data_IF_845044375048
#
_entry.id   IF_845044375048
#
_cell.length_a   1.000
_cell.length_b   1.000
_cell.length_c   1.000
_cell.angle_alpha   90.00
_cell.angle_beta   90.00
_cell.angle_gamma   90.00
#
_symmetry.space_group_name_H-M   'P 1'
#
loop_
_entity.id
_entity.type
_entity.pdbx_description
1 polymer ?
#
# COMPACT_ATOMS: atom_id res chain seq x y z
N UNK A 1 44.95 -17.07 -21.56
CA UNK A 1 43.82 -17.38 -20.56
C UNK A 1 42.82 -16.55 -20.62
N UNK A 2 41.70 -16.41 -21.30
CA UNK A 2 41.11 -15.32 -21.18
C UNK A 2 40.12 -15.32 -19.96
N UNK A 3 40.00 -14.15 -18.85
CA UNK A 3 39.34 -13.84 -17.84
C UNK A 3 37.86 -13.95 -18.41
N UNK A 4 37.24 -15.10 -17.99
CA UNK A 4 35.46 -15.52 -18.15
C UNK A 4 34.99 -14.37 -17.09
N UNK A 5 34.85 -13.18 -17.14
CA UNK A 5 33.78 -12.26 -15.93
C UNK A 5 32.58 -13.04 -16.16
N UNK A 6 32.12 -13.97 -15.80
CA UNK A 6 31.01 -14.09 -14.96
C UNK A 6 30.08 -12.90 -14.83
N UNK A 7 29.38 -12.10 -15.60
CA UNK A 7 28.55 -10.82 -15.34
C UNK A 7 27.61 -11.59 -14.63
N UNK A 8 26.92 -11.57 -13.46
CA UNK A 8 25.97 -12.31 -12.98
C UNK A 8 25.30 -10.86 -13.22
N UNK A 9 23.76 -11.42 -13.46
CA UNK A 9 22.68 -10.40 -14.02
C UNK A 9 22.05 -9.59 -13.03
N UNK A 10 22.30 -8.42 -12.65
CA UNK A 10 21.98 -7.34 -11.69
C UNK A 10 20.24 -7.74 -11.40
N UNK A 11 20.54 -8.07 -10.06
CA UNK A 11 19.06 -7.92 -9.55
C UNK A 11 18.59 -7.08 -9.80
N UNK A 12 17.26 -7.00 -10.22
CA UNK A 12 16.10 -5.94 -10.10
C UNK A 12 16.28 -4.99 -9.25
N UNK A 13 16.43 -3.87 -9.43
CA UNK A 13 16.29 -2.38 -8.75
C UNK A 13 15.15 -3.35 -7.44
N UNK A 14 15.19 -3.12 -6.04
CA UNK A 14 14.66 -3.32 -4.99
C UNK A 14 13.63 -1.44 -5.06
N UNK A 15 11.94 -1.94 -4.62
CA UNK A 15 11.35 -0.81 -4.74
C UNK A 15 10.20 -1.22 -3.03
N UNK A 16 10.16 -0.08 -2.40
CA UNK A 16 9.58 0.08 -1.44
C UNK A 16 8.51 0.38 -1.69
N UNK A 17 7.33 -0.63 -1.18
CA UNK A 17 5.87 -0.92 -1.76
C UNK A 17 5.07 -0.10 -0.68
N UNK A 18 5.16 -0.32 0.32
CA UNK A 18 4.65 0.06 1.58
C UNK A 18 5.92 0.93 2.45
N UNK A 19 5.78 2.34 3.07
CA UNK A 19 6.30 3.18 3.36
C UNK A 19 5.61 3.63 4.32
N UNK A 20 5.29 4.24 5.55
CA UNK A 20 4.81 5.27 6.28
C UNK A 20 6.04 6.31 6.95
N UNK A 21 5.34 7.65 6.84
CA UNK A 21 6.28 8.94 6.92
C UNK A 21 5.81 9.52 8.47
N UNK A 22 6.13 10.56 8.70
CA UNK A 22 5.50 10.96 10.08
C UNK A 22 4.51 11.93 10.01
N UNK A 23 3.86 11.95 8.45
CA UNK A 23 2.51 12.03 8.09
C UNK A 23 1.40 10.58 8.71
N UNK A 24 1.71 9.65 9.07
CA UNK A 24 1.05 8.54 9.23
C UNK A 24 0.77 9.02 11.11
N UNK A 25 1.52 9.86 11.70
CA UNK A 25 1.16 10.31 13.38
C UNK A 25 1.50 9.40 13.64
N UNK A 26 0.87 8.36 13.74
CA UNK A 26 1.05 7.37 15.34
C UNK A 26 2.32 6.47 14.91
N UNK A 27 2.77 6.17 14.12
CA UNK A 27 3.67 4.77 13.87
C UNK A 27 4.50 5.44 12.46
N UNK A 28 5.09 6.48 12.36
CA UNK A 28 5.41 6.89 11.67
C UNK A 28 6.92 7.75 11.93
N UNK A 29 8.48 7.68 11.76
CA UNK A 29 9.58 7.82 12.23
C UNK A 29 10.00 8.33 10.87
N UNK A 30 9.64 8.06 9.48
CA UNK A 30 10.64 8.78 8.12
C UNK A 30 10.20 9.78 8.02
N UNK A 31 11.00 10.88 7.94
CA UNK A 31 11.12 12.37 7.52
C UNK A 31 11.17 12.13 6.09
N UNK A 32 10.62 13.19 5.23
CA UNK A 32 10.75 13.19 3.77
C UNK A 32 12.08 13.40 3.53
N UNK A 33 12.92 14.30 3.58
CA UNK A 33 14.27 14.76 3.22
C UNK A 33 15.31 13.30 3.47
N UNK A 34 15.37 13.20 4.62
CA UNK A 34 16.35 11.71 4.45
C UNK A 34 15.78 10.43 3.85
N UNK A 35 14.70 10.18 3.58
CA UNK A 35 13.90 9.16 3.02
C UNK A 35 14.68 9.24 1.71
N UNK A 36 14.55 10.35 0.91
CA UNK A 36 14.92 10.68 -0.32
C UNK A 36 16.19 10.84 -0.49
N UNK A 37 17.45 11.10 0.32
CA UNK A 37 19.12 10.45 0.21
C UNK A 37 18.71 9.34 0.63
N UNK A 38 18.32 8.78 1.11
CA UNK A 38 18.53 7.09 1.49
C UNK A 38 18.13 6.26 0.30
N UNK A 39 16.94 6.96 -0.22
CA UNK A 39 16.27 6.21 -1.75
C UNK A 39 17.80 6.31 -3.13
N UNK A 40 18.38 7.53 -2.59
CA UNK A 40 19.43 8.05 -3.58
C UNK A 40 20.59 7.02 -3.64
N UNK A 41 21.28 7.26 -1.87
CA UNK A 41 22.45 6.60 -1.66
C UNK A 41 22.18 4.85 -2.16
N UNK A 42 20.96 3.95 -1.91
CA UNK A 42 20.44 2.79 -2.47
C UNK A 42 20.22 2.76 -3.68
N UNK A 43 20.21 3.32 -4.41
CA UNK A 43 19.77 3.65 -6.17
C UNK A 43 18.74 3.22 -6.61
N UNK A 44 17.32 3.81 -5.51
CA UNK A 44 16.19 3.20 -5.77
C UNK A 44 15.67 3.78 -6.85
N UNK A 45 14.97 3.42 -7.64
CA UNK A 45 14.62 3.94 -8.78
C UNK A 45 13.09 4.43 -8.50
N UNK A 46 12.11 4.41 -7.57
CA UNK A 46 11.14 4.58 -7.07
C UNK A 46 10.71 3.98 -5.63
N UNK A 47 9.69 4.70 -5.38
CA UNK A 47 9.29 4.63 -3.40
C UNK A 47 7.96 4.76 -3.95
N UNK A 48 6.57 4.09 -3.08
CA UNK A 48 5.73 3.91 -2.56
C UNK A 48 5.56 4.77 -1.12
N UNK A 49 4.70 5.52 -1.06
CA UNK A 49 4.40 6.59 0.30
C UNK A 49 2.66 5.59 0.45
N UNK A 50 2.60 5.19 1.53
CA UNK A 50 1.61 4.35 2.14
C UNK A 50 1.10 5.14 3.57
N UNK A 51 0.88 6.09 3.70
CA UNK A 51 0.98 6.66 5.11
C UNK A 51 -1.03 6.07 5.98
N UNK A 52 -1.12 6.21 6.79
CA UNK A 52 -1.97 5.19 7.23
C UNK A 52 -3.39 6.58 7.39
N UNK A 53 -3.74 5.96 6.46
CA UNK A 53 -5.64 6.75 6.34
C UNK A 53 -5.62 8.23 5.39
N UNK A 54 -4.62 8.53 5.00
CA UNK A 54 -4.27 10.17 4.64
C UNK A 54 -3.21 9.84 3.07
N UNK A 55 -3.13 11.29 3.22
CA UNK A 55 -2.34 11.62 1.70
C UNK A 55 -1.76 12.86 2.19
N UNK A 56 -1.61 13.35 3.06
CA UNK A 56 -0.70 14.55 3.77
C UNK A 56 0.26 14.92 3.02
N UNK A 57 1.35 13.94 3.06
CA UNK A 57 2.94 14.05 2.79
C UNK A 57 2.46 13.98 1.34
N UNK A 58 1.97 13.56 0.79
CA UNK A 58 2.00 13.40 -0.62
C UNK A 58 2.72 14.48 -1.56
N UNK A 59 2.50 15.83 -1.43
CA UNK A 59 2.70 16.77 -2.29
C UNK A 59 4.06 17.22 -1.95
N UNK A 60 4.21 16.96 -0.64
CA UNK A 60 6.04 17.22 -0.06
C UNK A 60 6.77 16.17 -1.02
N UNK A 61 6.72 14.81 -0.76
CA UNK A 61 7.20 13.99 -1.15
C UNK A 61 7.46 13.66 -3.05
N UNK A 62 6.15 14.17 -3.54
CA UNK A 62 6.29 14.19 -4.54
C UNK A 62 7.32 15.01 -5.64
N UNK A 63 6.94 16.63 -4.78
CA UNK A 63 7.85 17.12 -5.37
C UNK A 63 9.49 16.97 -5.17
N UNK A 64 10.07 16.85 -3.87
CA UNK A 64 11.42 16.41 -3.53
C UNK A 64 12.09 14.74 -4.58
N UNK A 65 10.82 13.74 -4.58
CA UNK A 65 11.43 12.52 -5.53
C UNK A 65 11.66 13.05 -6.88
N UNK A 66 10.40 13.70 -7.52
CA UNK A 66 10.62 13.74 -8.70
C UNK A 66 11.85 15.00 -9.00
N UNK A 67 12.37 15.59 -8.13
CA UNK A 67 13.62 17.08 -7.96
C UNK A 67 14.93 15.58 -7.94
N UNK A 68 14.81 14.54 -7.42
CA UNK A 68 15.52 13.93 -7.43
C UNK A 68 15.74 12.54 -8.25
N UNK A 69 15.02 12.27 -8.80
CA UNK A 69 15.34 11.30 -10.21
C UNK A 69 14.42 10.18 -9.40
N UNK A 70 13.63 10.10 -8.48
CA UNK A 70 13.02 9.16 -8.22
C UNK A 70 11.35 9.19 -8.20
N UNK A 71 10.94 7.95 -9.01
CA UNK A 71 9.73 7.72 -8.92
C UNK A 71 8.62 8.09 -7.86
N UNK A 72 7.84 8.86 -7.49
CA UNK A 72 7.14 8.53 -6.56
C UNK A 72 5.76 7.77 -6.71
N UNK A 73 5.45 6.66 -6.05
CA UNK A 73 3.99 6.02 -6.05
C UNK A 73 3.25 6.37 -5.34
N UNK A 74 1.89 7.08 -5.44
CA UNK A 74 1.20 7.06 -4.46
C UNK A 74 0.07 5.98 -3.75
N UNK A 75 0.27 5.83 -2.62
CA UNK A 75 -0.68 5.29 -1.70
C UNK A 75 -1.04 5.56 -0.53
N UNK A 76 -1.87 4.00 0.23
CA UNK A 76 -1.99 4.70 1.55
C UNK A 76 -2.35 3.24 2.24
N UNK A 77 -2.46 3.19 3.32
CA UNK A 77 -2.01 1.50 4.47
C UNK A 77 -4.05 2.35 5.00
N UNK A 78 -5.39 1.53 3.98
CA UNK A 78 -6.35 1.76 4.57
C UNK A 78 -6.83 0.72 5.81
N UNK A 79 -7.33 0.82 6.82
CA UNK A 79 -8.03 0.22 7.57
C UNK A 79 -9.35 -0.12 7.09
N UNK A 80 -9.56 -1.40 7.29
CA UNK A 80 -10.92 -2.05 6.30
C UNK A 80 -11.54 -2.82 7.15
N UNK A 81 -12.83 -3.10 7.35
CA UNK A 81 -13.59 -3.71 8.23
C UNK A 81 -14.78 -4.40 7.18
N UNK A 82 -14.97 -6.10 7.72
CA UNK A 82 -15.61 -6.54 6.72
C UNK A 82 -17.54 -6.66 7.42
N UNK A 83 -17.89 -7.48 6.88
CA UNK A 83 -19.80 -7.16 7.39
C UNK A 83 -19.60 -8.04 8.58
N UNK A 84 -18.75 -8.77 8.73
CA UNK A 84 -18.57 -9.63 10.35
C UNK A 84 -17.84 -9.14 11.41
N UNK A 85 -17.51 -7.69 10.81
CA UNK A 85 -16.85 -6.93 11.91
C UNK A 85 -15.05 -7.11 12.27
N UNK A 86 -14.41 -8.22 11.74
CA UNK A 86 -13.18 -8.42 11.41
C UNK A 86 -12.65 -7.33 11.11
N UNK A 87 -11.70 -6.51 11.95
CA UNK A 87 -10.78 -6.17 10.96
C UNK A 87 -9.40 -5.83 10.06
N UNK A 88 -8.82 -5.50 9.12
CA UNK A 88 -8.12 -5.81 8.29
C UNK A 88 -7.04 -4.55 7.40
N UNK A 89 -5.91 -4.75 6.87
CA UNK A 89 -5.31 -3.65 6.53
C UNK A 89 -5.13 -4.06 5.08
N UNK A 90 -5.45 -2.81 4.39
CA UNK A 90 -5.17 -2.64 2.72
C UNK A 90 -4.12 -1.95 2.36
N UNK A 91 -3.28 -1.96 1.59
CA UNK A 91 -2.13 -1.09 1.22
C UNK A 91 -3.08 -0.68 0.08
N UNK A 92 -3.50 0.06 -0.51
CA UNK A 92 -4.17 0.99 -2.44
C UNK A 92 -2.90 1.67 -2.83
N UNK A 93 -2.43 1.11 -3.87
CA UNK A 93 -1.38 1.94 -4.88
C UNK A 93 -2.05 1.99 -5.83
N UNK A 94 -1.96 3.78 -6.26
CA UNK A 94 -2.07 4.02 -7.45
C UNK A 94 -1.67 3.85 -9.00
N UNK A 95 -2.50 3.84 -10.31
CA UNK A 95 -2.13 3.20 -11.20
C UNK A 95 -1.72 4.29 -11.84
N UNK A 96 -2.86 5.16 -12.07
CA UNK A 96 -3.64 6.04 -13.14
C UNK A 96 -4.29 7.06 -12.50
N UNK A 97 -4.75 8.42 -13.22
CA UNK A 97 -5.66 9.36 -13.00
C UNK A 97 -6.77 8.73 -12.46
N UNK A 98 -7.33 7.73 -12.42
CA UNK A 98 -8.86 6.68 -12.01
C UNK A 98 -8.64 6.33 -10.68
N UNK A 99 -7.33 5.09 -10.42
CA UNK A 99 -7.12 5.11 -9.05
C UNK A 99 -6.85 6.07 -8.16
N UNK A 100 -6.19 7.58 -8.71
CA UNK A 100 -6.12 7.96 -7.73
C UNK A 100 -7.24 9.21 -7.38
N UNK A 101 -8.22 9.38 -8.38
CA UNK A 101 -9.52 9.81 -7.82
C UNK A 101 -10.34 8.92 -7.27
N UNK A 102 -10.30 7.43 -7.45
CA UNK A 102 -10.89 6.27 -6.55
C UNK A 102 -10.22 6.50 -5.21
N UNK A 103 -9.17 6.76 -4.98
CA UNK A 103 -8.09 6.65 -3.89
C UNK A 103 -8.63 7.95 -2.68
N UNK A 104 -8.79 8.94 -3.17
CA UNK A 104 -9.20 9.93 -2.65
C UNK A 104 -10.67 10.18 -1.95
N UNK A 105 -11.75 9.48 -2.73
CA UNK A 105 -12.85 9.48 -2.79
C UNK A 105 -13.06 8.25 -1.46
N UNK A 106 -12.34 6.78 -1.29
CA UNK A 106 -11.70 6.15 -0.56
C UNK A 106 -11.31 7.08 1.18
N UNK A 107 -10.71 7.69 0.63
CA UNK A 107 -10.29 8.42 2.04
C UNK A 107 -11.24 9.33 2.22
N UNK A 108 -12.19 10.21 1.49
CA UNK A 108 -12.73 11.00 2.33
C UNK A 108 -13.88 10.29 2.65
N UNK A 109 -14.47 9.28 2.39
CA UNK A 109 -15.09 8.03 3.36
C UNK A 109 -14.87 7.93 4.62
N UNK A 110 -13.35 7.24 4.83
CA UNK A 110 -13.36 7.17 5.91
C UNK A 110 -13.58 8.04 6.58
N UNK A 111 -13.09 9.34 6.67
CA UNK A 111 -13.79 10.31 7.57
C UNK A 111 -14.88 11.01 7.85
N UNK A 112 -15.64 10.91 6.66
CA UNK A 112 -16.70 11.49 6.50
C UNK A 112 -17.91 10.23 7.19
N UNK A 113 -17.82 9.43 6.89
CA UNK A 113 -18.28 8.02 7.18
C UNK A 113 -18.04 7.25 9.16
N UNK A 114 -16.67 7.90 9.53
CA UNK A 114 -16.49 7.53 10.86
C UNK A 114 -17.57 8.07 12.18
N UNK A 115 -17.92 6.69 12.56
CA UNK A 115 -18.99 7.18 13.37
C UNK A 115 -17.79 7.91 14.40
N UNK A 116 -18.96 9.17 15.37
CA UNK A 116 -18.75 9.62 15.75
C UNK A 116 -16.91 9.75 16.83
N UNK A 117 -17.13 8.22 17.35
CA UNK A 117 -15.77 8.35 18.61
C UNK A 117 -15.20 7.06 18.11
N UNK A 118 -15.26 6.68 16.68
CA UNK A 118 -14.48 5.01 16.28
C UNK A 118 -12.97 5.86 15.73
N UNK A 119 -12.01 4.72 15.41
CA UNK A 119 -11.19 4.89 14.24
C UNK A 119 -11.47 5.06 13.15
N UNK A 120 -11.39 5.73 11.94
CA UNK A 120 -11.46 5.58 10.71
C UNK A 120 -11.33 4.00 10.21
N UNK A 121 -12.73 3.72 10.15
CA UNK A 121 -12.49 2.45 8.97
C UNK A 121 -13.56 2.59 7.87
N UNK A 122 -13.10 1.72 6.37
CA UNK A 122 -13.98 1.24 5.45
C UNK A 122 -14.44 0.06 5.95
N UNK A 123 -15.55 0.41 5.44
CA UNK A 123 -16.43 -0.76 5.34
C UNK A 123 -16.14 -1.38 3.40
N UNK A 124 -15.66 -3.01 3.38
CA UNK A 124 -15.04 -3.46 2.52
C UNK A 124 -16.30 -3.46 1.69
N UNK A 125 -17.27 -3.30 1.26
CA UNK A 125 -18.44 -2.84 0.49
C UNK A 125 -18.62 -1.90 -0.38
N UNK A 126 -17.37 -0.59 0.16
CA UNK A 126 -17.52 0.69 -0.03
C UNK A 126 -16.18 0.79 -1.22
N UNK A 127 -16.00 -0.64 -1.09
CA UNK A 127 -14.33 -0.99 -2.54
C UNK A 127 -15.38 -1.35 -3.78
N UNK A 128 -16.41 -1.85 -3.74
CA UNK A 128 -17.03 -2.02 -5.07
C UNK A 128 -17.32 -0.94 -5.80
N UNK A 129 -16.67 -1.06 -7.37
CA UNK A 129 -16.79 -0.31 -8.36
C UNK A 129 -15.96 1.08 -8.07
N UNK A 130 -14.98 0.94 -7.10
CA UNK A 130 -13.45 1.97 -6.89
C UNK A 130 -12.49 1.56 -7.13
N UNK A 131 -12.59 0.39 -7.56
CA UNK A 131 -10.97 -0.07 -7.47
C UNK A 131 -10.49 -0.08 -8.85
N UNK A 132 -11.06 -0.04 -9.68
CA UNK A 132 -10.51 0.27 -11.05
C UNK A 132 -8.89 1.44 -10.68
N UNK A 133 -8.12 1.44 -11.55
CA UNK A 133 -6.44 2.21 -11.53
C UNK A 133 -6.25 1.84 -9.68
N UNK A 134 -6.12 1.05 -9.44
CA UNK A 134 -5.98 0.31 -8.20
C UNK A 134 -4.98 -0.56 -7.93
N UNK A 135 -3.95 -0.93 -7.41
CA UNK A 135 -3.06 -2.24 -6.61
C UNK A 135 -3.65 -2.34 -5.57
N UNK A 136 -3.96 -3.63 -5.30
CA UNK A 136 -4.01 -3.36 -3.55
C UNK A 136 -3.07 -4.56 -3.23
N UNK A 137 -2.47 -4.62 -2.02
CA UNK A 137 -1.64 -5.50 -1.47
C UNK A 137 -2.53 -5.85 0.64
N UNK A 138 -1.99 -6.81 0.52
CA UNK A 138 -3.29 -7.84 1.40
C UNK A 138 -2.95 -6.99 2.83
N UNK A 139 -1.56 -6.50 2.95
CA UNK A 139 -1.35 -5.89 4.22
C UNK A 139 -0.97 -7.09 5.50
N UNK A 140 -0.18 -8.17 5.29
CA UNK A 140 0.66 -9.08 5.62
C UNK A 140 0.02 -9.43 6.72
N UNK A 141 0.61 -9.76 8.15
CA UNK A 141 0.33 -10.36 9.10
C UNK A 141 -1.02 -9.85 9.59
N UNK A 142 -1.25 -8.51 9.31
CA UNK A 142 -2.48 -7.84 10.49
C UNK A 142 -3.61 -7.59 9.19
N UNK A 143 -3.02 -8.75 8.06
CA UNK A 143 -4.71 -8.75 6.95
C UNK A 143 -5.20 -9.93 7.60
N UNK A 144 -6.50 -9.85 7.13
CA UNK A 144 -7.35 -11.24 7.12
C UNK A 144 -7.60 -12.60 6.77
N UNK A 145 -6.56 -12.86 5.65
CA UNK A 145 -5.58 -13.68 5.19
C UNK A 145 -4.75 -14.34 5.42
N UNK A 146 -3.88 -13.36 6.07
CA UNK A 146 -2.75 -13.61 7.06
C UNK A 146 -3.27 -14.16 8.40
N UNK A 147 -4.02 -13.16 9.05
CA UNK A 147 -4.79 -13.63 10.28
C UNK A 147 -5.32 -15.25 9.87
N UNK A 148 -5.89 -15.63 9.14
CA UNK A 148 -6.52 -16.89 8.47
C UNK A 148 -5.65 -17.41 8.39
N UNK A 149 -4.22 -17.20 7.96
CA UNK A 149 -3.11 -18.84 7.82
C UNK A 149 -2.42 -18.75 9.25
N UNK A 150 -1.73 -17.22 10.32
CA UNK A 150 -1.65 -17.75 11.10
C UNK A 150 -2.52 -18.57 12.00
N UNK A 151 -3.31 -19.04 12.00
CA UNK A 151 -4.78 -19.58 13.00
C UNK A 151 -4.86 -21.05 12.13
N UNK A 152 -3.77 -21.34 11.22
CA UNK A 152 -4.06 -22.51 10.37
C UNK A 152 -5.76 -22.59 9.80
N UNK A 153 -6.47 -21.42 9.35
CA UNK A 153 -7.67 -21.94 8.61
C UNK A 153 -7.49 -21.55 7.34
N UNK A 154 -6.70 -22.15 6.56
CA UNK A 154 -6.44 -22.75 5.06
C UNK A 154 -7.54 -22.27 4.60
N UNK A 155 -8.66 -22.89 4.70
CA UNK A 155 -9.94 -22.73 3.96
C UNK A 155 -10.79 -21.66 3.94
N UNK A 156 -10.48 -20.82 4.90
CA UNK A 156 -11.06 -19.38 5.15
C UNK A 156 -9.63 -18.27 4.21
N UNK A 157 -8.64 -18.28 4.41
CA UNK A 157 -7.55 -17.65 3.62
C UNK A 157 -7.40 -18.02 2.36
N UNK A 158 -8.25 -19.42 2.12
CA UNK A 158 -8.51 -19.07 0.52
C UNK A 158 -9.90 -19.04 -0.07
N UNK A 159 -10.50 -18.88 0.58
CA UNK A 159 -11.98 -18.03 0.47
C UNK A 159 -11.80 -16.28 0.11
N UNK A 160 -11.24 -15.95 1.45
CA UNK A 160 -10.97 -14.43 1.55
C UNK A 160 -9.91 -13.52 0.40
N UNK A 161 -8.90 -14.84 0.18
CA UNK A 161 -8.63 -14.94 -1.33
C UNK A 161 -8.63 -14.48 -2.67
N UNK A 162 -9.90 -15.17 -2.44
CA UNK A 162 -11.03 -15.36 -3.94
C UNK A 162 -12.27 -13.89 -3.57
N UNK A 163 -12.60 -13.55 -2.64
CA UNK A 163 -12.88 -12.06 -2.45
C UNK A 163 -12.47 -10.81 -2.97
N UNK A 164 -11.23 -11.09 -2.34
CA UNK A 164 -10.10 -9.80 -2.68
C UNK A 164 -9.72 -9.74 -3.93
N UNK A 165 -9.33 -11.14 -4.52
CA UNK A 165 -9.57 -10.99 -6.62
C UNK A 165 -10.70 -10.67 -7.07
N UNK A 166 -11.83 -11.08 -6.70
CA UNK A 166 -13.46 -10.45 -7.39
C UNK A 166 -13.21 -8.90 -7.33
N UNK A 167 -12.67 -8.50 -5.82
CA UNK A 167 -12.91 -6.49 -5.67
C UNK A 167 -11.90 -6.22 -6.62
N UNK A 168 -10.40 -7.20 -6.72
CA UNK A 168 -9.35 -5.92 -7.62
C UNK A 168 -8.84 -7.38 -8.46
N UNK A 169 -9.37 -7.68 -10.19
CA UNK A 169 -9.34 -8.72 -10.61
C UNK A 169 -8.17 -7.80 -11.36
N UNK A 170 -6.45 -9.20 -11.45
CA UNK A 170 -5.30 -9.01 -12.03
C UNK A 170 -4.49 -7.89 -11.31
N UNK A 171 -5.21 -7.53 -9.85
CA UNK A 171 -4.73 -6.17 -9.31
C UNK A 171 -4.17 -6.05 -7.78
N UNK A 172 -4.30 -7.81 -7.28
CA UNK A 172 -4.20 -8.25 -6.15
C UNK A 172 -3.02 -8.83 -6.05
N UNK A 173 -2.04 -8.05 -4.85
CA UNK A 173 -1.42 -9.34 -4.61
C UNK A 173 -1.09 -9.45 -2.97
N UNK A 174 -0.43 -10.64 -2.45
CA UNK A 174 -0.08 -10.66 -1.60
C UNK A 174 1.17 -9.92 -1.01
N UNK A 175 1.24 -9.20 0.70
CA UNK A 175 2.49 -8.92 0.79
C UNK A 175 2.97 -9.82 1.59
N UNK A 176 4.25 -9.84 1.30
CA UNK A 176 5.59 -10.89 2.23
C UNK A 176 5.98 -9.57 2.88
N UNK A 177 6.50 -9.93 4.33
CA UNK A 177 7.52 -9.32 5.55
C UNK A 177 8.30 -10.22 5.89
#
# INVERSE_FOLDING_TARGET
>A
MPDISTSHPSSPPFTHLRLHTEFSISDGLVTIQPLIERLQDFKMPAAAITDASNLFGLIKIYSSAIKSGIKPICGCDVPVVNDDGVHTQLVLLVKNQTGYLNLTNIISDLYTEAESHGDPLLKIGKLAGRTEGLIALSGAQKSDIGSALINNENALAKSLLQTWQQLFPDSFYLELQ
#
